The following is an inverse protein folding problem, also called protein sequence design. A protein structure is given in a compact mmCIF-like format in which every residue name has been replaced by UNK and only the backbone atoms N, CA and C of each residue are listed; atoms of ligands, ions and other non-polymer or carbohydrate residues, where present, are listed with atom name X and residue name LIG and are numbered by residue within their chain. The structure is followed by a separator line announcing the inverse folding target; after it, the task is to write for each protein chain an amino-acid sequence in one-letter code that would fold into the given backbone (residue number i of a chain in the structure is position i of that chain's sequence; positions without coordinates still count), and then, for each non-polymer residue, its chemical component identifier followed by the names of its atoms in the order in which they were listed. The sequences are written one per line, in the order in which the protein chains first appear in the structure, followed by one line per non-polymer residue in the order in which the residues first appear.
data_IF_090906559682
#
_entry.id   IF_090906559682
#
_cell.length_a   1.000
_cell.length_b   1.000
_cell.length_c   1.000
_cell.angle_alpha   90.00
_cell.angle_beta   90.00
_cell.angle_gamma   90.00
#
_symmetry.space_group_name_H-M   'P 1'
#
loop_
_entity.id
_entity.type
_entity.pdbx_description
1 polymer ?
#
# COMPACT_ATOMS: atom_id res chain seq x y z
N UNK A 1 -38.84 -0.81 -13.85
CA UNK A 1 -38.30 -1.87 -12.98
C UNK A 1 -36.81 -1.78 -13.27
N UNK A 2 -35.93 -1.21 -12.31
CA UNK A 2 -35.02 -1.31 -12.29
C UNK A 2 -33.18 -2.35 -12.65
N UNK A 3 -32.57 -1.42 -13.80
CA UNK A 3 -31.68 -2.70 -13.89
C UNK A 3 -30.24 -2.37 -12.59
N UNK A 4 -30.23 -3.31 -11.93
CA UNK A 4 -28.97 -3.20 -11.18
C UNK A 4 -27.72 -3.09 -12.27
N UNK A 5 -26.91 -1.93 -11.59
CA UNK A 5 -25.69 -1.65 -12.18
C UNK A 5 -25.06 -1.99 -11.26
N UNK A 6 -24.13 -2.92 -11.03
CA UNK A 6 -22.61 -2.89 -10.33
C UNK A 6 -21.80 -2.15 -10.27
N UNK A 7 -22.14 -0.95 -9.82
CA UNK A 7 -20.93 0.03 -9.50
C UNK A 7 -20.01 -0.34 -9.01
N UNK A 8 -18.60 -1.29 -9.94
CA UNK A 8 -17.50 -1.24 -9.69
C UNK A 8 -17.02 0.36 -8.86
N UNK A 9 -16.94 0.76 -7.47
CA UNK A 9 -16.23 2.03 -6.91
C UNK A 9 -15.02 2.21 -7.93
N UNK A 10 -14.89 2.98 -8.92
CA UNK A 10 -14.05 3.63 -9.72
C UNK A 10 -12.47 4.26 -9.02
N UNK A 11 -12.25 3.49 -7.94
CA UNK A 11 -11.15 4.13 -6.92
C UNK A 11 -10.10 5.06 -8.17
N UNK A 12 -10.15 6.40 -7.54
CA UNK A 12 -8.86 7.15 -8.63
C UNK A 12 -7.17 6.19 -8.27
N UNK A 13 -6.50 6.29 -9.41
CA UNK A 13 -5.51 5.48 -9.66
C UNK A 13 -4.74 6.41 -8.41
N UNK A 14 -4.19 5.24 -7.58
CA UNK A 14 -3.22 5.51 -6.69
C UNK A 14 -2.11 5.78 -6.94
N UNK A 15 -1.59 7.30 -6.60
CA UNK A 15 -0.52 8.16 -7.27
C UNK A 15 1.18 7.13 -6.88
N UNK A 16 1.77 7.21 -8.16
CA UNK A 16 3.13 6.43 -8.49
C UNK A 16 3.82 6.38 -7.43
N UNK A 17 4.13 4.89 -6.55
CA UNK A 17 5.40 5.30 -6.23
C UNK A 17 6.96 5.92 -5.92
N UNK A 18 7.05 6.74 -5.47
CA UNK A 18 7.79 7.64 -4.58
C UNK A 18 9.25 7.19 -5.93
N UNK A 19 9.96 7.83 -6.37
CA UNK A 19 11.15 7.68 -6.99
C UNK A 19 12.02 7.40 -5.78
N UNK A 20 13.08 6.16 -6.44
CA UNK A 20 14.16 5.32 -5.27
C UNK A 20 14.95 5.99 -4.40
N UNK A 21 15.69 7.46 -4.96
CA UNK A 21 16.38 7.72 -4.43
C UNK A 21 15.62 8.84 -3.07
N UNK A 22 14.37 9.29 -3.48
CA UNK A 22 13.66 9.75 -2.58
C UNK A 22 13.49 8.78 -1.37
N UNK A 23 12.48 7.54 -1.50
CA UNK A 23 12.56 6.26 -1.17
C UNK A 23 13.14 6.24 0.31
N UNK A 24 14.63 5.72 -0.22
CA UNK A 24 15.64 5.77 0.48
C UNK A 24 16.16 7.04 0.95
N UNK A 25 16.64 7.93 1.00
CA UNK A 25 17.01 9.86 1.50
C UNK A 25 17.15 9.21 2.94
N UNK A 26 15.83 8.65 3.60
CA UNK A 26 15.30 9.32 5.01
C UNK A 26 15.53 10.97 5.70
N UNK A 27 15.50 11.60 4.30
CA UNK A 27 15.39 13.33 4.53
C UNK A 27 14.25 13.47 5.15
N UNK A 28 13.37 12.77 4.55
CA UNK A 28 12.04 12.99 5.60
C UNK A 28 11.08 11.41 5.62
N UNK A 29 10.78 11.09 6.95
CA UNK A 29 10.65 10.05 7.50
C UNK A 29 8.72 9.91 7.26
N UNK A 30 8.28 8.53 7.54
CA UNK A 30 7.03 8.47 7.52
C UNK A 30 6.77 7.53 8.86
N UNK A 31 6.90 7.62 9.82
CA UNK A 31 7.23 6.54 11.08
C UNK A 31 5.59 6.11 11.70
N UNK A 32 4.66 6.17 10.95
CA UNK A 32 3.34 5.32 10.73
C UNK A 32 2.74 5.99 12.32
N UNK A 33 3.45 7.36 12.82
CA UNK A 33 2.93 7.63 14.13
C UNK A 33 1.83 8.93 14.01
N UNK A 34 1.11 9.31 15.26
CA UNK A 34 0.52 10.34 15.24
C UNK A 34 0.32 11.29 16.06
N UNK A 35 0.37 12.65 15.89
CA UNK A 35 -0.12 13.49 17.26
C UNK A 35 -1.16 13.18 18.31
N UNK A 36 -1.43 13.82 18.71
CA UNK A 36 -2.95 13.90 19.95
C UNK A 36 -4.15 14.49 19.28
N UNK A 37 -4.16 14.96 18.35
CA UNK A 37 -5.03 15.34 17.17
C UNK A 37 -5.38 14.23 15.91
N UNK A 38 -4.80 13.21 16.00
CA UNK A 38 -4.90 11.71 15.39
C UNK A 38 -4.57 12.60 14.12
N UNK A 39 -3.83 13.51 13.99
CA UNK A 39 -2.82 13.62 12.50
C UNK A 39 -1.62 12.63 12.42
N UNK A 40 -1.29 11.65 10.78
CA UNK A 40 -0.36 11.36 10.74
C UNK A 40 0.85 12.08 11.05
N UNK A 41 1.92 11.76 11.42
CA UNK A 41 3.46 12.60 11.63
C UNK A 41 4.52 12.59 10.27
N UNK A 42 4.88 13.33 9.71
CA UNK A 42 6.02 13.79 9.15
C UNK A 42 7.10 14.14 9.77
N UNK A 43 8.11 13.49 9.86
CA UNK A 43 9.38 14.29 10.35
C UNK A 43 10.27 14.37 9.41
N UNK A 44 11.19 15.49 9.50
CA UNK A 44 12.30 15.96 9.17
C UNK A 44 13.14 15.62 10.17
N UNK A 45 14.38 14.91 10.27
CA UNK A 45 14.85 14.23 11.61
C UNK A 45 15.94 15.05 11.13
N UNK A 46 16.66 15.49 12.42
CA UNK A 46 18.09 16.24 12.83
C UNK A 46 19.24 15.26 11.54
N UNK A 47 19.50 14.38 11.94
CA UNK A 47 20.89 13.42 11.93
C UNK A 47 21.05 13.44 10.39
N UNK A 48 19.61 13.06 9.31
CA UNK A 48 19.95 13.00 7.50
C UNK A 48 19.58 14.49 7.38
N UNK A 49 18.96 15.61 7.52
CA UNK A 49 18.79 16.43 7.08
C UNK A 49 19.77 17.37 5.92
N UNK A 50 21.27 17.20 5.79
CA UNK A 50 21.80 16.97 4.85
C UNK A 50 21.53 16.24 3.39
N UNK A 51 21.11 15.33 3.37
CA UNK A 51 20.28 14.69 2.00
C UNK A 51 19.06 15.22 1.50
N UNK A 52 18.59 16.04 1.92
CA UNK A 52 17.95 17.46 1.78
C UNK A 52 18.27 18.00 0.45
N UNK A 53 19.68 18.38 0.49
CA UNK A 53 20.43 18.98 -1.01
C UNK A 53 20.20 18.20 -1.86
N UNK A 54 19.96 16.47 -2.00
CA UNK A 54 19.95 15.73 -3.44
C UNK A 54 18.38 15.69 -3.78
N UNK A 55 17.24 16.04 -3.04
CA UNK A 55 16.59 16.09 -3.34
C UNK A 55 15.43 17.94 -3.61
N UNK A 56 14.73 17.78 -4.65
CA UNK A 56 13.60 18.61 -5.11
C UNK A 56 12.82 18.85 -3.79
N UNK A 57 11.99 20.07 -3.90
CA UNK A 57 11.03 20.22 -2.94
C UNK A 57 9.70 19.31 -3.30
N UNK A 58 9.33 19.62 -4.97
CA UNK A 58 8.42 18.75 -5.43
C UNK A 58 8.07 17.32 -5.62
N UNK A 59 9.54 16.69 -5.43
CA UNK A 59 9.71 15.23 -4.62
C UNK A 59 8.96 15.13 -3.69
N UNK A 60 9.24 16.05 -2.25
CA UNK A 60 9.44 15.34 -0.97
C UNK A 60 8.01 16.18 -0.81
N UNK A 61 7.39 17.00 -1.64
CA UNK A 61 5.77 16.91 -1.77
C UNK A 61 5.10 15.96 -1.95
N UNK A 62 5.22 14.99 -3.27
CA UNK A 62 5.01 13.97 -3.74
C UNK A 62 5.10 12.86 -2.87
N UNK A 63 6.19 13.11 -2.09
CA UNK A 63 6.43 11.72 -1.13
C UNK A 63 5.22 11.64 -0.13
N UNK A 64 4.76 13.29 0.37
CA UNK A 64 4.10 13.36 1.59
C UNK A 64 2.36 13.24 0.99
N UNK A 65 2.00 13.72 0.17
CA UNK A 65 0.83 13.39 -0.65
C UNK A 65 0.85 11.88 -0.98
N UNK A 66 1.67 11.10 -1.14
CA UNK A 66 1.55 9.45 -1.60
C UNK A 66 1.11 8.59 -0.42
N UNK A 67 1.93 9.25 0.64
CA UNK A 67 1.96 8.45 1.89
C UNK A 67 0.59 8.83 2.62
N UNK A 68 0.47 10.10 2.70
CA UNK A 68 -0.81 10.90 3.07
C UNK A 68 -2.40 9.93 2.28
N UNK A 69 -2.27 10.00 1.11
CA UNK A 69 -3.32 8.98 0.02
C UNK A 69 -3.31 7.63 0.59
N UNK A 70 -2.31 6.74 1.03
CA UNK A 70 -2.17 5.55 1.35
C UNK A 70 -2.90 5.56 2.70
N UNK A 71 -2.48 6.38 3.37
CA UNK A 71 -3.33 6.84 5.13
C UNK A 71 -5.13 6.52 5.10
N UNK A 72 -5.18 7.77 3.91
CA UNK A 72 -6.69 8.08 3.82
C UNK A 72 -7.86 7.13 2.80
N UNK A 73 -7.38 6.26 2.65
CA UNK A 73 -8.35 5.00 1.08
C UNK A 73 -9.32 5.09 2.08
N UNK A 74 -9.65 5.20 3.33
CA UNK A 74 -11.12 4.74 3.83
C UNK A 74 -12.39 5.64 3.70
N UNK A 75 -12.10 7.07 3.95
CA UNK A 75 -12.95 7.71 4.01
C UNK A 75 -12.98 9.41 4.19
N UNK A 76 -13.94 10.02 3.35
CA UNK A 76 -15.01 11.50 3.59
C UNK A 76 -14.29 12.84 4.11
N UNK A 77 -12.99 13.15 4.38
CA UNK A 77 -12.50 13.95 4.89
C UNK A 77 -11.06 14.34 4.51
N UNK A 78 -10.92 15.27 3.99
CA UNK A 78 -9.42 15.35 3.76
C UNK A 78 -8.32 15.32 4.80
N UNK A 79 -7.61 14.52 4.62
CA UNK A 79 -6.80 14.06 6.01
C UNK A 79 -5.41 14.91 6.18
N UNK A 80 -5.06 15.60 6.92
CA UNK A 80 -4.48 16.95 7.32
C UNK A 80 -2.78 16.41 7.75
N UNK A 81 -1.86 16.40 7.80
CA UNK A 81 -0.94 15.58 8.58
C UNK A 81 -0.26 16.99 9.62
N UNK A 82 0.75 15.90 10.45
CA UNK A 82 1.55 16.80 11.28
C UNK A 82 2.76 16.84 11.26
N UNK A 83 3.67 18.16 11.25
CA UNK A 83 4.94 18.04 11.13
C UNK A 83 5.90 18.43 12.39
N UNK A 84 7.21 17.14 12.41
CA UNK A 84 7.63 17.53 13.15
C UNK A 84 9.45 17.90 12.70
N UNK A 85 9.66 18.77 12.45
CA UNK A 85 11.02 19.76 12.29
C UNK A 85 12.05 19.48 13.45
N UNK A 86 13.29 18.73 13.30
CA UNK A 86 14.36 19.05 13.95
C UNK A 86 15.43 19.83 13.59
N UNK A 87 15.29 20.83 13.86
CA UNK A 87 16.41 21.90 13.41
C UNK A 87 17.12 21.99 14.19
N UNK A 88 17.91 21.57 15.49
CA UNK A 88 18.70 21.57 16.64
C UNK A 88 20.05 22.04 15.43
N UNK A 89 20.34 21.20 14.43
CA UNK A 89 21.38 21.43 13.41
C UNK A 89 21.49 21.53 12.36
N UNK A 90 20.02 22.50 12.01
CA UNK A 90 20.08 22.56 10.52
C UNK A 90 21.16 23.89 9.80
N UNK A 91 21.35 23.56 8.53
CA UNK A 91 21.57 25.11 7.96
C UNK A 91 21.23 25.89 7.17
N UNK A 92 21.60 27.10 7.15
CA UNK A 92 20.18 28.08 6.24
C UNK A 92 19.93 27.74 5.02
N UNK A 93 20.63 26.75 4.17
CA UNK A 93 20.08 26.09 2.98
C UNK A 93 18.91 25.32 3.42
N UNK A 94 18.99 24.09 4.36
CA UNK A 94 18.55 23.31 4.88
C UNK A 94 17.14 24.10 5.57
N UNK A 95 16.75 24.78 6.25
CA UNK A 95 15.96 25.86 6.92
C UNK A 95 15.15 26.15 6.02
N UNK A 96 16.01 27.06 4.68
CA UNK A 96 14.87 27.42 3.64
C UNK A 96 14.14 26.58 2.80
N UNK A 97 14.66 25.50 2.53
CA UNK A 97 14.32 24.16 1.70
C UNK A 97 13.05 23.50 2.64
N UNK A 98 12.88 23.61 3.89
CA UNK A 98 11.89 22.78 4.76
C UNK A 98 10.98 23.63 4.79
N UNK A 99 11.19 24.84 5.32
CA UNK A 99 9.97 26.03 5.26
C UNK A 99 9.48 26.45 3.94
N UNK A 100 10.24 26.08 3.13
CA UNK A 100 9.47 26.21 1.49
C UNK A 100 8.36 25.93 1.17
N UNK A 101 9.16 23.73 1.65
CA UNK A 101 8.38 22.79 1.38
C UNK A 101 6.90 22.60 2.11
N UNK A 102 6.62 23.56 3.42
CA UNK A 102 5.68 23.46 4.43
C UNK A 102 4.96 24.75 3.70
N UNK A 103 5.44 25.59 3.01
CA UNK A 103 4.79 26.33 2.62
C UNK A 103 4.34 26.08 1.11
N UNK A 104 4.52 25.13 0.47
CA UNK A 104 4.57 24.35 -0.90
C UNK A 104 3.13 23.52 -0.49
N UNK A 105 3.50 22.84 0.37
CA UNK A 105 1.96 21.81 1.12
C UNK A 105 0.69 22.41 1.00
N UNK A 106 0.78 23.68 2.20
CA UNK A 106 -0.05 24.82 1.93
C UNK A 106 -0.82 25.36 1.26
N UNK A 107 0.04 26.17 0.16
CA UNK A 107 -0.49 26.94 -1.49
C UNK A 107 -1.46 25.41 -2.05
N UNK A 108 -1.01 24.16 -2.08
CA UNK A 108 -1.71 23.41 -2.75
C UNK A 108 -2.70 22.92 -2.34
N UNK A 109 -3.01 22.16 -1.21
CA UNK A 109 -3.97 21.53 -0.79
C UNK A 109 -4.54 21.81 1.04
N UNK A 110 -4.20 22.97 1.82
CA UNK A 110 -3.94 22.72 2.62
C UNK A 110 -3.68 21.90 3.61
N UNK A 111 -2.66 21.07 3.33
CA UNK A 111 -1.99 19.32 4.12
C UNK A 111 -1.67 19.80 5.12
N UNK A 112 -1.22 20.93 5.73
CA UNK A 112 -1.07 20.64 7.03
C UNK A 112 -1.80 21.15 8.01
N UNK A 113 -1.83 20.34 8.99
CA UNK A 113 -2.86 20.76 10.57
C UNK A 113 -1.58 21.71 11.25
N UNK A 114 -0.48 20.92 11.56
CA UNK A 114 0.44 21.32 12.82
C UNK A 114 1.72 21.10 12.06
N UNK A 115 2.80 21.80 12.94
CA UNK A 115 4.12 22.25 12.79
C UNK A 115 4.83 22.32 13.67
N UNK A 116 5.77 21.29 14.66
CA UNK A 116 6.45 21.33 15.78
C UNK A 116 7.48 21.71 15.02
N UNK A 117 8.53 23.07 16.08
CA UNK A 117 10.13 23.00 15.19
C UNK A 117 10.57 23.26 16.23
N UNK A 118 11.65 21.78 16.59
CA UNK A 118 12.65 22.11 17.28
C UNK A 118 13.16 23.35 16.98
N UNK A 119 13.63 24.49 17.76
CA UNK A 119 14.45 25.45 17.16
C UNK A 119 15.92 25.12 17.28
N UNK A 120 16.74 26.01 15.92
CA UNK A 120 17.98 25.84 15.44
C UNK A 120 18.82 26.49 16.70
N UNK A 121 19.91 25.73 17.04
CA UNK A 121 21.04 26.56 17.76
C UNK A 121 21.56 27.91 17.22
N UNK A 122 21.66 28.35 16.35
CA UNK A 122 22.81 29.24 15.43
C UNK A 122 21.30 29.98 14.97
N UNK A 123 21.55 31.74 16.02
CA UNK A 123 20.53 33.12 15.99
C UNK A 123 20.35 32.83 14.73
N UNK A 124 21.13 33.25 13.43
CA UNK A 124 20.83 33.27 12.38
C UNK A 124 19.53 32.41 11.49
N UNK A 125 20.17 31.48 12.01
CA UNK A 125 18.80 30.03 11.50
C UNK A 125 17.89 30.20 12.33
N UNK A 126 17.48 30.89 13.02
CA UNK A 126 16.55 30.75 13.71
C UNK A 126 15.63 32.24 13.10
N UNK A 127 16.23 33.14 13.18
CA UNK A 127 15.76 34.63 12.51
C UNK A 127 15.25 34.08 10.93
N UNK A 128 16.08 33.43 10.27
CA UNK A 128 15.71 33.24 8.84
C UNK A 128 14.19 32.29 9.06
N UNK A 129 14.36 31.27 9.46
CA UNK A 129 13.09 30.43 10.14
C UNK A 129 11.67 31.14 10.18
N UNK A 130 11.90 32.00 11.39
CA UNK A 130 10.63 33.11 11.19
C UNK A 130 10.42 34.29 10.51
N UNK A 131 11.22 34.58 9.71
CA UNK A 131 10.54 35.28 8.80
C UNK A 131 10.56 34.62 7.69
N UNK A 132 10.90 33.26 7.11
CA UNK A 132 10.40 32.48 6.41
C UNK A 132 8.83 32.13 6.26
N UNK A 133 8.58 31.65 7.71
CA UNK A 133 7.27 31.49 8.09
C UNK A 133 6.79 32.58 8.74
N UNK A 134 6.90 33.99 8.85
CA UNK A 134 5.93 34.69 8.68
C UNK A 134 4.67 34.77 8.07
N UNK A 135 3.77 35.56 8.87
CA UNK A 135 2.73 35.58 7.61
C UNK A 135 2.90 36.72 6.50
N UNK A 136 2.76 36.07 5.71
CA UNK A 136 2.54 37.58 4.19
C UNK A 136 1.24 37.93 3.43
N UNK A 137 1.36 39.34 3.09
CA UNK A 137 -0.15 39.92 2.92
C UNK A 137 -0.81 39.29 1.56
N UNK A 138 0.13 38.18 0.79
CA UNK A 138 -0.65 37.17 -0.04
C UNK A 138 -1.23 35.40 0.14
N UNK A 139 0.13 35.62 0.97
CA UNK A 139 -0.42 33.70 1.23
C UNK A 139 0.14 33.64 3.12
N UNK A 140 -0.46 33.32 3.94
CA UNK A 140 -0.74 33.05 5.27
C UNK A 140 -0.82 31.65 5.52
N UNK A 141 0.32 31.08 5.96
CA UNK A 141 0.58 29.54 6.47
C UNK A 141 -0.91 29.21 7.17
N UNK A 142 -1.78 29.10 7.27
CA UNK A 142 -2.66 28.58 8.10
C UNK A 142 -2.94 27.57 9.03
N UNK A 143 -1.61 26.73 8.84
CA UNK A 143 -1.23 25.97 10.25
C UNK A 143 -1.04 26.31 11.09
N UNK A 144 -0.86 25.21 12.34
CA UNK A 144 -0.85 25.88 13.54
C UNK A 144 0.57 25.64 13.60
N UNK A 145 1.65 26.60 14.50
CA UNK A 145 3.08 26.57 14.69
C UNK A 145 3.32 26.84 15.79
N UNK A 146 4.20 25.72 16.53
CA UNK A 146 4.91 25.09 17.67
C UNK A 146 6.19 25.18 17.53
N UNK A 147 6.54 26.59 18.35
CA UNK A 147 8.40 26.38 18.54
C UNK A 147 8.81 26.05 19.88
N UNK A 148 9.67 25.02 19.41
CA UNK A 148 9.96 24.08 21.12
C UNK A 148 11.48 24.09 21.43
N UNK A 149 12.20 24.85 22.39
CA UNK A 149 13.90 24.89 22.88
C UNK A 149 14.17 24.16 22.67
N UNK A 150 14.11 22.50 22.98
CA UNK A 150 14.30 21.24 23.21
C UNK A 150 13.14 20.06 22.74
N UNK A 151 13.40 19.10 22.64
CA UNK A 151 12.97 17.70 21.68
C UNK A 151 12.03 17.37 22.89
N UNK A 152 12.03 17.41 24.29
CA UNK A 152 11.31 16.71 25.16
C UNK A 152 9.94 17.58 25.41
N UNK A 153 9.78 18.70 24.82
CA UNK A 153 8.36 19.64 24.73
C UNK A 153 7.99 19.10 24.02
N UNK A 154 8.13 18.11 23.09
CA UNK A 154 7.57 17.46 21.75
C UNK A 154 6.33 16.78 22.81
N UNK A 155 6.69 16.20 23.68
CA UNK A 155 6.02 15.13 24.81
C UNK A 155 4.77 15.92 25.02
N UNK A 156 4.86 17.09 25.18
CA UNK A 156 3.43 17.92 25.63
C UNK A 156 2.52 18.39 24.40
N UNK A 157 2.74 17.85 22.99
CA UNK A 157 1.77 17.65 22.01
C UNK A 157 1.49 15.64 21.18
N UNK A 158 2.62 15.63 21.17
CA UNK A 158 2.66 13.77 21.02
C UNK A 158 3.35 12.47 22.04
N UNK A 159 2.32 11.78 22.07
CA UNK A 159 2.96 11.16 22.88
C UNK A 159 4.15 10.02 22.73
N UNK A 160 4.97 9.90 24.12
CA UNK A 160 6.21 9.39 24.07
C UNK A 160 6.14 8.20 23.16
N UNK A 161 5.18 7.34 23.06
CA UNK A 161 5.20 6.27 22.19
C UNK A 161 5.18 6.37 20.84
N UNK A 162 4.73 7.64 20.42
CA UNK A 162 4.62 8.06 18.88
C UNK A 162 5.96 8.72 18.35
N UNK A 163 7.25 8.88 19.35
CA UNK A 163 7.88 10.00 18.95
C UNK A 163 9.38 8.76 18.99
N UNK A 164 10.08 9.12 18.05
CA UNK A 164 11.69 7.97 18.09
C UNK A 164 12.34 9.16 19.18
N UNK A 165 13.91 7.92 20.00
CA UNK A 165 14.45 8.31 20.90
C UNK A 165 14.94 9.25 20.73
N UNK A 166 15.48 9.65 19.30
CA UNK A 166 16.18 11.37 19.08
C UNK A 166 15.31 12.53 19.00
N UNK A 167 14.09 12.26 19.30
CA UNK A 167 13.10 13.31 19.58
C UNK A 167 12.14 12.83 21.05
N UNK A 168 12.89 11.99 21.96
CA UNK A 168 12.76 12.00 23.36
C UNK A 168 11.70 11.15 23.88
N UNK A 169 11.57 9.89 22.63
CA UNK A 169 10.43 9.19 22.76
C UNK A 169 10.91 7.66 22.88
N UNK A 170 10.03 6.78 22.85
CA UNK A 170 10.82 4.90 22.06
C UNK A 170 10.24 4.62 21.47
N UNK A 171 9.48 5.25 20.21
CA UNK A 171 8.61 4.42 18.98
C UNK A 171 10.40 4.17 18.00
N UNK A 172 10.63 2.84 18.05
CA UNK A 172 11.10 1.75 17.06
C UNK A 172 11.07 2.31 15.58
N UNK A 173 11.92 2.82 14.90
CA UNK A 173 11.84 3.14 13.84
C UNK A 173 12.95 2.64 12.79
N UNK A 174 12.96 2.32 11.86
CA UNK A 174 13.85 1.23 11.04
C UNK A 174 13.69 1.41 9.13
N UNK A 175 14.05 2.98 8.89
CA UNK A 175 13.60 3.22 7.47
C UNK A 175 14.25 2.27 6.56
N UNK A 176 15.04 1.21 6.65
CA UNK A 176 15.61 0.39 5.48
C UNK A 176 14.15 -0.57 5.78
N UNK A 177 13.51 -0.94 6.57
CA UNK A 177 12.93 -2.14 6.69
C UNK A 177 11.55 -1.64 6.53
N UNK A 178 11.07 -0.37 6.70
CA UNK A 178 10.03 0.62 6.24
C UNK A 178 10.17 0.28 4.29
N UNK A 179 11.30 1.22 3.77
CA UNK A 179 11.36 1.10 2.73
C UNK A 179 11.12 -0.44 1.89
N UNK A 180 11.69 -1.29 2.66
CA UNK A 180 11.40 -2.77 1.89
C UNK A 180 10.66 -3.20 1.78
N UNK A 181 9.58 -3.28 3.14
CA UNK A 181 7.84 -3.25 3.03
C UNK A 181 7.18 -2.47 1.80
N UNK A 182 7.24 -1.13 1.91
CA UNK A 182 6.71 -0.34 1.02
C UNK A 182 6.73 -1.18 -0.44
N UNK A 183 8.52 -1.36 -0.76
CA UNK A 183 8.47 -1.47 -1.99
C UNK A 183 7.98 -3.04 -2.32
N UNK A 184 7.95 -3.97 -1.18
CA UNK A 184 7.09 -5.10 -1.88
C UNK A 184 5.47 -5.41 -1.80
N UNK A 185 4.91 -4.31 -1.09
CA UNK A 185 3.64 -3.99 -0.93
C UNK A 185 3.39 -3.58 -2.60
N UNK A 186 3.94 -1.98 -2.76
CA UNK A 186 3.84 -1.61 -4.43
C UNK A 186 4.44 -2.70 -5.47
N UNK A 187 5.21 -3.53 -5.29
CA UNK A 187 5.21 -4.62 -6.61
C UNK A 187 4.31 -5.97 -6.17
N UNK A 188 3.68 -6.19 -5.35
CA UNK A 188 2.31 -6.97 -5.54
C UNK A 188 0.96 -5.91 -6.12
N UNK A 189 1.10 -4.40 -5.64
CA UNK A 189 0.10 -3.90 -5.98
C UNK A 189 -0.15 -3.98 -7.75
N UNK A 190 1.08 -4.00 -8.34
CA UNK A 190 1.46 -3.64 -9.42
C UNK A 190 1.39 -4.82 -10.48
N UNK A 191 1.62 -6.41 -9.77
CA UNK A 191 1.27 -7.42 -10.03
C UNK A 191 -0.45 -7.26 -10.49
N UNK A 192 -0.63 -7.48 -9.11
CA UNK A 192 -2.67 -7.32 -9.31
C UNK A 192 -2.68 -6.49 -10.36
N UNK A 193 -2.80 -5.12 -10.45
CA UNK A 193 -3.09 -4.05 -11.54
C UNK A 193 -2.86 -4.87 -12.75
N UNK A 194 -1.91 -5.36 -12.97
CA UNK A 194 -1.78 -6.26 -14.34
C UNK A 194 -2.40 -7.37 -14.63
N UNK A 195 -2.33 -7.77 -13.72
CA UNK A 195 -3.75 -9.20 -13.51
C UNK A 195 -5.14 -8.48 -14.04
N UNK A 196 -5.25 -8.04 -13.22
CA UNK A 196 -7.11 -7.20 -13.79
C UNK A 196 -6.88 -6.74 -14.76
N UNK A 197 -5.85 -5.73 -15.84
CA UNK A 197 -6.21 -5.39 -16.90
C UNK A 197 -6.09 -6.60 -17.73
N UNK A 198 -5.28 -7.44 -17.39
CA UNK A 198 -5.27 -8.88 -18.45
C UNK A 198 -6.22 -9.58 -18.64
N UNK A 199 -7.34 -10.00 -17.54
CA UNK A 199 -7.98 -10.54 -16.87
C UNK A 199 -9.69 -10.51 -18.20
N UNK A 200 -9.98 -9.23 -18.73
CA UNK A 200 -10.99 -8.93 -19.86
C UNK A 200 -10.59 -10.05 -21.24
N UNK A 201 -9.23 -9.59 -21.25
CA UNK A 201 -8.90 -10.53 -22.72
C UNK A 201 -9.23 -12.26 -22.41
N UNK A 202 -8.49 -12.68 -21.28
CA UNK A 202 -8.33 -13.80 -21.21
C UNK A 202 -9.69 -14.33 -21.01
N UNK A 203 -10.86 -13.75 -20.56
CA UNK A 203 -12.21 -14.35 -20.49
C UNK A 203 -12.82 -14.06 -21.80
N UNK A 204 -12.12 -12.90 -22.54
CA UNK A 204 -12.86 -12.92 -24.39
C UNK A 204 -12.15 -14.25 -24.84
N UNK A 205 -10.98 -14.35 -24.47
CA UNK A 205 -10.31 -15.48 -25.38
C UNK A 205 -10.71 -17.25 -24.83
N UNK A 206 -11.50 -17.38 -23.86
CA UNK A 206 -11.89 -18.46 -23.61
C UNK A 206 -13.59 -19.00 -23.88
N UNK A 207 -14.05 -17.38 -23.41
CA UNK A 207 -15.60 -17.62 -24.55
C UNK A 207 -15.61 -18.03 -26.11
N UNK A 208 -14.88 -17.56 -26.94
CA UNK A 208 -14.12 -17.66 -27.92
C UNK A 208 -14.07 -19.39 -28.30
N UNK A 209 -12.55 -20.03 -27.38
CA UNK A 209 -12.70 -21.21 -27.63
C UNK A 209 -13.77 -22.13 -27.17
N UNK A 210 -14.85 -22.04 -26.01
CA UNK A 210 -16.15 -22.02 -26.56
C UNK A 210 -17.15 -22.47 -26.96
N UNK A 211 -17.06 -21.36 -28.35
CA UNK A 211 -17.74 -21.71 -29.30
C UNK A 211 -17.26 -22.64 -30.42
N UNK A 212 -16.02 -22.74 -30.61
CA UNK A 212 -15.71 -23.37 -31.19
C UNK A 212 -16.27 -24.86 -32.05
N UNK A 213 -17.19 -25.25 -33.00
CA UNK A 213 -17.20 -26.38 -33.40
C UNK A 213 -16.78 -27.69 -32.96
N UNK A 214 -17.38 -28.58 -32.36
CA UNK A 214 -17.08 -30.15 -31.72
C UNK A 214 -16.93 -30.96 -32.66
N UNK A 215 -15.59 -31.54 -32.80
CA UNK A 215 -15.49 -32.62 -34.04
C UNK A 215 -16.42 -33.77 -34.01
N UNK A 216 -16.65 -34.17 -35.19
CA UNK A 216 -17.59 -35.52 -35.48
C UNK A 216 -16.87 -36.87 -35.17
N UNK A 217 -15.60 -36.80 -35.64
CA UNK A 217 -14.62 -38.30 -35.72
C UNK A 217 -13.85 -38.25 -33.80
N UNK A 218 -13.30 -39.52 -33.87
CA UNK A 218 -12.82 -39.45 -32.60
C UNK A 218 -11.46 -38.82 -32.69
N UNK A 219 -10.92 -39.19 -34.05
CA UNK A 219 -9.58 -39.05 -34.06
C UNK A 219 -9.27 -37.20 -34.27
N UNK A 220 -10.03 -36.44 -34.29
CA UNK A 220 -10.29 -35.21 -34.73
C UNK A 220 -10.57 -34.59 -33.38
N UNK A 221 -11.82 -35.07 -32.27
CA UNK A 221 -11.89 -35.01 -30.94
C UNK A 221 -10.82 -35.00 -30.01
N UNK A 222 -9.94 -35.89 -29.83
CA UNK A 222 -8.44 -36.37 -29.25
C UNK A 222 -7.65 -35.26 -29.45
N UNK A 223 -7.75 -34.78 -31.06
CA UNK A 223 -6.51 -33.65 -31.46
C UNK A 223 -6.81 -32.18 -31.34
N UNK A 224 -8.64 -31.91 -31.26
CA UNK A 224 -9.17 -31.09 -30.51
C UNK A 224 -9.00 -30.52 -29.17
N UNK A 225 -9.32 -31.51 -28.19
CA UNK A 225 -8.98 -31.70 -26.69
C UNK A 225 -7.25 -31.51 -26.21
N UNK A 226 -6.75 -31.83 -27.48
CA UNK A 226 -5.24 -31.71 -26.67
C UNK A 226 -4.68 -29.61 -26.97
N UNK A 227 -5.02 -29.76 -28.41
CA UNK A 227 -5.34 -28.44 -28.79
C UNK A 227 -5.49 -27.19 -27.96
N UNK A 228 -6.77 -27.42 -27.76
CA UNK A 228 -7.45 -26.23 -26.72
C UNK A 228 -7.16 -26.13 -25.23
N UNK A 229 -7.06 -27.36 -24.34
CA UNK A 229 -6.34 -27.68 -23.53
C UNK A 229 -5.03 -26.94 -23.48
N UNK A 230 -3.80 -26.93 -24.34
CA UNK A 230 -2.33 -26.81 -24.46
C UNK A 230 -2.42 -24.98 -25.13
N UNK A 231 -3.61 -24.51 -25.45
CA UNK A 231 -4.35 -23.04 -25.40
C UNK A 231 -4.64 -22.06 -24.16
N UNK A 232 -5.60 -23.19 -23.25
CA UNK A 232 -5.98 -23.03 -21.95
C UNK A 232 -4.79 -22.61 -21.24
N UNK A 233 -3.60 -23.73 -21.07
CA UNK A 233 -2.83 -23.56 -20.05
C UNK A 233 -1.82 -22.59 -20.57
N UNK A 234 -1.50 -21.81 -21.82
CA UNK A 234 -0.90 -20.88 -22.51
C UNK A 234 -1.54 -19.56 -22.11
N UNK A 235 -3.23 -19.22 -21.80
CA UNK A 235 -3.73 -18.30 -21.69
C UNK A 235 -3.74 -17.85 -20.13
N UNK A 236 -3.88 -19.46 -19.21
CA UNK A 236 -3.67 -18.98 -17.98
C UNK A 236 -1.88 -18.50 -17.40
N UNK A 237 -0.94 -19.34 -17.68
CA UNK A 237 -0.21 -18.68 -18.00
C UNK A 237 0.57 -17.09 -18.19
N UNK A 238 -0.17 -17.40 -19.31
CA UNK A 238 -0.09 -15.76 -19.79
C UNK A 238 -1.01 -14.56 -18.93
N UNK A 239 -2.00 -15.08 -18.13
CA UNK A 239 -2.88 -14.17 -17.30
C UNK A 239 -1.93 -14.09 -16.27
N UNK A 240 -1.25 -14.69 -15.45
CA UNK A 240 -0.52 -14.67 -14.22
C UNK A 240 -0.84 -14.84 -12.74
N UNK A 241 -2.07 -15.38 -12.97
CA UNK A 241 -3.27 -15.43 -11.77
C UNK A 241 -2.95 -16.07 -10.69
N UNK A 242 -2.00 -17.04 -11.21
CA UNK A 242 -0.95 -18.10 -10.06
C UNK A 242 0.11 -17.97 -9.19
N UNK A 243 0.63 -17.46 -10.12
CA UNK A 243 1.83 -16.31 -9.54
C UNK A 243 1.02 -15.63 -8.93
N UNK A 244 0.69 -14.48 -8.91
CA UNK A 244 0.07 -13.72 -8.55
C UNK A 244 -1.00 -14.29 -6.83
N UNK A 245 -1.51 -15.35 -7.17
CA UNK A 245 -2.12 -16.03 -5.84
C UNK A 245 -0.88 -16.10 -5.08
N UNK A 246 -0.07 -17.29 -5.31
CA UNK A 246 1.04 -17.61 -4.15
C UNK A 246 2.31 -16.47 -3.68
N UNK A 247 2.29 -15.64 -4.71
CA UNK A 247 2.78 -13.97 -4.41
C UNK A 247 1.72 -13.03 -2.79
N UNK A 248 0.78 -13.71 -3.41
CA UNK A 248 -0.36 -13.19 -2.20
C UNK A 248 -0.51 -13.90 -0.99
N UNK A 249 -0.50 -15.07 -1.00
CA UNK A 249 -0.56 -16.06 -0.08
C UNK A 249 1.05 -15.70 0.83
N UNK A 250 1.89 -15.58 0.35
CA UNK A 250 3.51 -15.43 0.85
C UNK A 250 3.36 -13.98 1.70
N UNK A 251 2.58 -12.82 0.79
CA UNK A 251 2.60 -11.74 1.92
C UNK A 251 1.57 -11.68 2.90
N UNK A 252 0.31 -12.61 2.99
CA UNK A 252 -0.84 -12.33 3.85
C UNK A 252 0.17 -13.70 4.78
N UNK A 253 1.10 -14.74 4.45
CA UNK A 253 1.87 -15.05 5.64
C UNK A 253 2.57 -14.24 6.30
N UNK A 254 3.50 -13.53 5.96
CA UNK A 254 4.55 -12.43 6.40
C UNK A 254 3.50 -11.39 7.77
N UNK A 255 2.36 -11.42 7.00
CA UNK A 255 1.31 -10.23 7.42
C UNK A 255 1.09 -11.37 8.93
N UNK A 256 0.77 -12.04 8.80
CA UNK A 256 0.34 -13.09 10.04
C UNK A 256 0.98 -13.40 11.24
N UNK A 257 2.53 -13.49 10.56
CA UNK A 257 3.97 -13.77 11.37
C UNK A 257 4.94 -13.01 11.30
N UNK A 258 4.73 -11.77 11.25
CA UNK A 258 5.70 -10.37 11.33
C UNK A 258 7.34 -10.66 12.02
N UNK A 259 7.33 -11.67 12.65
CA UNK A 259 8.26 -11.71 13.11
C UNK A 259 9.08 -12.52 12.85
N UNK A 260 8.53 -13.16 11.56
CA UNK A 260 9.80 -14.15 11.19
C UNK A 260 10.71 -13.12 9.80
N UNK A 261 9.98 -11.51 9.38
CA UNK A 261 10.57 -10.79 8.45
C UNK A 261 10.87 -9.78 9.12
N UNK A 262 12.28 -9.36 9.13
CA UNK A 262 12.64 -8.24 9.80
C UNK A 262 11.82 -7.11 9.40
N UNK A 263 11.82 -6.81 8.30
CA UNK A 263 10.46 -5.52 7.51
C UNK A 263 9.06 -5.43 7.97
N UNK A 264 8.53 -6.84 7.92
CA UNK A 264 7.27 -7.08 8.80
C UNK A 264 7.19 -6.58 10.20
N UNK A 265 7.62 -6.77 10.80
CA UNK A 265 8.34 -7.12 12.10
C UNK A 265 8.18 -5.88 12.84
N UNK A 266 9.53 -4.63 12.12
CA UNK A 266 9.27 -3.25 11.89
C UNK A 266 8.51 -2.24 11.84
N UNK A 267 7.46 -3.19 10.99
CA UNK A 267 5.90 -2.24 10.49
C UNK A 267 4.65 -2.55 11.87
N UNK A 268 4.77 -4.20 12.14
CA UNK A 268 3.77 -4.91 13.04
C UNK A 268 3.76 -3.65 14.00
N UNK A 269 1.86 -3.33 14.16
CA UNK A 269 1.60 -2.43 14.97
C UNK A 269 1.37 -0.79 14.74
N UNK A 270 1.79 -0.56 13.34
CA UNK A 270 1.85 0.54 12.52
C UNK A 270 0.23 0.77 11.83
N UNK A 271 -0.55 1.74 11.80
CA UNK A 271 -1.88 1.60 10.64
C UNK A 271 -2.07 1.32 9.57
N UNK A 272 -0.47 1.73 9.05
CA UNK A 272 -0.16 1.48 7.55
C UNK A 272 0.06 -0.10 7.37
N UNK A 273 0.57 -0.93 8.42
CA UNK A 273 0.59 -2.26 8.42
C UNK A 273 -1.09 -3.01 8.78
N UNK A 274 -1.32 -2.64 9.39
CA UNK A 274 -2.61 -3.13 10.06
C UNK A 274 -4.00 -2.90 8.19
N UNK A 275 -3.87 -1.61 7.89
CA UNK A 275 -4.59 -1.83 6.78
C UNK A 275 -4.22 -2.58 5.60
N UNK A 276 -3.02 -2.80 5.12
CA UNK A 276 -2.30 -3.38 4.34
C UNK A 276 -2.45 -5.15 4.71
N UNK A 277 -2.54 -5.51 5.77
CA UNK A 277 -3.10 -6.84 6.45
C UNK A 277 -4.57 -7.26 5.98
N UNK A 278 -5.57 -6.07 6.51
CA UNK A 278 -7.25 -6.37 5.65
C UNK A 278 -7.24 -6.70 4.58
N UNK A 279 -6.59 -4.85 3.62
CA UNK A 279 -6.59 -5.02 2.01
C UNK A 279 -5.87 -6.06 1.85
N UNK A 280 -5.00 -6.77 1.95
CA UNK A 280 -4.57 -7.90 1.38
C UNK A 280 -5.24 -9.66 1.52
N UNK A 281 -5.73 -9.20 3.08
CA UNK A 281 -7.46 -10.52 2.75
C UNK A 281 -8.25 -10.29 2.11
N UNK A 282 -8.18 -9.30 1.60
CA UNK A 282 -9.66 -9.31 1.07
C UNK A 282 -8.97 -9.80 -0.59
N UNK A 283 -8.03 -8.93 -1.02
CA UNK A 283 -7.38 -9.46 -2.69
C UNK A 283 -7.39 -10.89 -2.71
N UNK A 284 -6.95 -11.84 -1.24
CA UNK A 284 -6.16 -13.14 -1.21
C UNK A 284 -7.43 -13.64 -1.46
N UNK A 285 -9.18 -13.10 -1.00
CA UNK A 285 -10.28 -13.43 -1.20
C UNK A 285 -11.24 -13.77 -2.66
N UNK A 286 -10.43 -12.43 -3.50
CA UNK A 286 -10.58 -12.33 -4.92
C UNK A 286 -10.05 -12.68 -5.68
N UNK A 287 -8.31 -13.08 -5.67
CA UNK A 287 -7.83 -13.63 -6.79
C UNK A 287 -8.25 -15.05 -6.60
N UNK A 288 -8.32 -16.03 -5.23
CA UNK A 288 -8.55 -17.42 -5.31
C UNK A 288 -10.16 -17.19 -6.13
N UNK A 289 -11.10 -16.40 -6.07
CA UNK A 289 -12.40 -16.78 -6.75
C UNK A 289 -12.25 -16.88 -8.03
N UNK A 290 -11.23 -15.16 -8.26
CA UNK A 290 -11.07 -15.11 -9.88
C UNK A 290 -10.18 -16.73 -10.83
N UNK A 291 -9.65 -17.52 -9.45
CA UNK A 291 -9.12 -18.42 -10.10
C UNK A 291 -9.65 -19.10 -10.42
N UNK A 292 -10.50 -19.71 -9.64
CA UNK A 292 -11.66 -20.85 -9.30
C UNK A 292 -12.72 -20.48 -10.33
N UNK A 293 -13.11 -19.32 -11.17
CA UNK A 293 -13.98 -18.74 -11.78
C UNK A 293 -13.35 -19.25 -13.58
N UNK A 294 -11.60 -18.94 -13.63
CA UNK A 294 -11.31 -18.78 -14.90
C UNK A 294 -11.58 -20.87 -14.91
N UNK A 295 -10.71 -21.60 -14.10
CA UNK A 295 -10.71 -22.81 -14.00
C UNK A 295 -12.35 -23.57 -14.38
N UNK A 296 -13.45 -22.59 -13.55
CA UNK A 296 -15.10 -22.96 -14.05
C UNK A 296 -15.37 -22.34 -15.35
N UNK A 297 -14.97 -21.15 -16.56
CA UNK A 297 -15.46 -21.20 -17.54
C UNK A 297 -14.57 -22.47 -18.49
N UNK A 298 -13.53 -22.68 -18.12
CA UNK A 298 -13.14 -23.85 -18.66
C UNK A 298 -13.61 -24.73 -18.67
N UNK A 299 -13.68 -25.65 -17.77
CA UNK A 299 -14.82 -26.84 -17.31
C UNK A 299 -16.18 -26.67 -18.08
N UNK A 300 -17.19 -25.78 -18.04
CA UNK A 300 -17.99 -25.19 -18.92
C UNK A 300 -18.10 -25.14 -20.27
N UNK A 301 -16.56 -25.02 -20.80
CA UNK A 301 -16.29 -24.52 -22.62
C UNK A 301 -16.21 -26.25 -23.05
N UNK A 302 -15.88 -27.33 -22.20
CA UNK A 302 -15.08 -28.25 -22.48
C UNK A 302 -15.04 -29.41 -21.49
N UNK A 303 -16.58 -29.34 -20.68
CA UNK A 303 -17.65 -30.57 -20.16
C UNK A 303 -18.63 -30.57 -20.64
N UNK A 304 -18.70 -31.60 -21.63
CA UNK A 304 -20.38 -31.90 -22.29
C UNK A 304 -20.97 -31.73 -20.84
N UNK A 305 -22.30 -31.71 -21.46
CA UNK A 305 -23.85 -32.30 -20.14
C UNK A 305 -23.52 -33.87 -20.53
N UNK A 306 -22.97 -34.49 -19.55
CA UNK A 306 -22.50 -35.87 -19.55
C UNK A 306 -24.10 -36.84 -19.30
N UNK A 307 -24.44 -37.10 -20.30
CA UNK A 307 -25.76 -38.30 -20.45
C UNK A 307 -25.01 -39.51 -19.44
N UNK A 308 -26.14 -40.23 -18.80
CA UNK A 308 -25.43 -41.28 -18.02
C UNK A 308 -24.53 -41.94 -18.06
N UNK A 309 -24.30 -42.83 -19.32
CA UNK A 309 -23.87 -43.62 -20.31
C UNK A 309 -22.32 -43.40 -20.63
N UNK A 310 -21.39 -42.71 -20.02
CA UNK A 310 -20.01 -42.61 -20.40
C UNK A 310 -19.28 -42.41 -18.99
N UNK A 311 -18.85 -42.91 -17.56
CA UNK A 311 -18.42 -43.06 -16.33
C UNK A 311 -17.12 -42.93 -16.52
N UNK A 312 -16.45 -43.77 -17.75
CA UNK A 312 -15.40 -44.59 -17.76
C UNK A 312 -14.23 -44.10 -18.52
N UNK A 313 -14.13 -42.58 -19.21
CA UNK A 313 -12.82 -41.96 -19.88
C UNK A 313 -12.58 -40.80 -19.47
N UNK A 314 -12.46 -40.34 -18.11
CA UNK A 314 -11.51 -39.47 -17.09
C UNK A 314 -11.32 -39.80 -16.24
N UNK A 315 -9.96 -39.84 -15.65
CA UNK A 315 -9.09 -39.89 -14.75
C UNK A 315 -9.48 -38.60 -13.60
N UNK A 316 -10.02 -38.28 -12.73
CA UNK A 316 -10.63 -37.52 -11.72
C UNK A 316 -8.78 -37.11 -11.13
N UNK A 317 -8.98 -35.52 -11.23
CA UNK A 317 -7.77 -34.73 -10.52
C UNK A 317 -7.90 -35.33 -9.29
N UNK A 318 -6.43 -34.92 -8.29
CA UNK A 318 -7.04 -34.74 -7.52
C UNK A 318 -7.30 -34.33 -6.35
N UNK A 319 -8.29 -34.08 -5.20
CA UNK A 319 -8.98 -33.52 -4.42
C UNK A 319 -7.96 -32.53 -3.79
N UNK A 320 -8.15 -31.11 -4.08
CA UNK A 320 -7.43 -29.94 -3.81
C UNK A 320 -7.66 -30.55 -1.83
N UNK A 321 -6.91 -30.66 -1.67
CA UNK A 321 -6.80 -30.51 0.14
C UNK A 321 -6.98 -29.43 0.98
N UNK A 322 -8.03 -30.02 1.68
CA UNK A 322 -8.88 -29.08 2.68
C UNK A 322 -8.45 -27.60 2.67
N UNK A 323 -8.96 -26.47 2.62
CA UNK A 323 -8.81 -25.57 2.72
C UNK A 323 -9.43 -24.95 4.44
N UNK A 324 -8.93 -25.26 5.48
CA UNK A 324 -9.38 -24.73 6.76
C UNK A 324 -9.91 -23.72 6.93
N UNK A 325 -11.51 -23.08 6.44
CA UNK A 325 -11.92 -22.32 6.60
C UNK A 325 -11.96 -21.43 8.18
N UNK A 326 -11.01 -22.11 9.19
CA UNK A 326 -10.12 -21.39 10.31
C UNK A 326 -9.64 -20.49 10.61
N UNK A 327 -8.66 -20.10 8.85
CA UNK A 327 -7.82 -19.24 9.03
C UNK A 327 -8.59 -17.71 9.21
N UNK A 328 -9.89 -17.43 8.84
CA UNK A 328 -10.09 -15.92 9.10
C UNK A 328 -10.65 -15.68 10.21
N UNK A 329 -10.95 -16.77 11.17
CA UNK A 329 -11.92 -16.36 12.03
C UNK A 329 -10.41 -16.46 13.30
N UNK A 330 -9.27 -17.25 13.00
CA UNK A 330 -8.17 -17.45 14.28
C UNK A 330 -7.36 -15.95 13.85
N UNK A 331 -7.61 -15.11 12.88
CA UNK A 331 -7.00 -13.91 12.76
C UNK A 331 -7.50 -12.75 13.29
N UNK A 332 -9.25 -13.03 13.16
CA UNK A 332 -10.11 -11.65 14.03
C UNK A 332 -9.82 -12.13 15.33
N UNK A 333 -9.73 -13.23 15.69
CA UNK A 333 -9.28 -13.50 17.59
C UNK A 333 -8.21 -12.97 17.90
N UNK A 334 -7.18 -13.33 17.47
CA UNK A 334 -5.88 -12.56 17.83
C UNK A 334 -5.21 -10.61 17.42
N UNK A 335 -6.29 -10.48 16.45
CA UNK A 335 -6.50 -9.17 16.50
C UNK A 335 -7.64 -7.89 17.12
N UNK A 336 -8.12 -9.08 17.88
CA UNK A 336 -9.17 -8.34 18.71
C UNK A 336 -8.89 -8.60 20.30
N UNK A 337 -8.09 -9.48 20.48
CA UNK A 337 -8.11 -10.28 21.85
C UNK A 337 -9.04 -10.67 22.64
N UNK A 338 -10.17 -11.43 22.00
CA UNK A 338 -11.18 -11.90 22.54
C UNK A 338 -10.96 -13.44 21.99
N UNK A 339 -10.97 -14.00 23.09
CA UNK A 339 -11.03 -15.94 23.03
C UNK A 339 -12.15 -16.32 22.46
N UNK A 340 -12.27 -17.74 21.76
CA UNK A 340 -13.06 -18.25 20.99
C UNK A 340 -14.47 -17.77 21.22
#
# INVERSE_FOLDING_TARGET
MSRHATDVPECAPSPPLPADHVLNSAAVLFPGAFDRHGCPLIVFPADEQAKLSELSKAEVVDFINYFLCLHNKKQEKEGLVSVVADLRHASLPTTRFIAETLLQLELHKRTVHSVYLVQPKKKEVAKLLLKLLAPARSHTASFKKVLLKETSELSNYIDRSQLTAALGGYLIYCHKSWVAFIKEIDDFVQEFLSVVQRLPSCISSLKSLSRLPVPSTFSELQHFCSTNEAKFQKLRRELGLDELLRHCESVVEKLRYPEKEPCYQAMAGTALFTHTAFDMLQNHSRITAAVEKVELLWQQAFSPPLSPSRFFLFPRPPSPLGVDNGLGRRLLSRLTGLSP
#
